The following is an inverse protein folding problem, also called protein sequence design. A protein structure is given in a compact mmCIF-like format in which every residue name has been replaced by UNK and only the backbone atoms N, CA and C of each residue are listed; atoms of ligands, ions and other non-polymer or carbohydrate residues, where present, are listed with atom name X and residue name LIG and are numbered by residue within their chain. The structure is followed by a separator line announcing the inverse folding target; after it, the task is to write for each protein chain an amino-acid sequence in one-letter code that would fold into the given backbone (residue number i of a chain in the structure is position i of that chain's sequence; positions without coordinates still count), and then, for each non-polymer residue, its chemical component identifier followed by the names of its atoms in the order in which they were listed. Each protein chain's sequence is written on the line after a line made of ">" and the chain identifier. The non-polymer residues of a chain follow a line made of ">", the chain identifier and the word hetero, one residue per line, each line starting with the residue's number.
data_IF_280450430105
#
_entry.id   IF_280450430105
#
_cell.length_a   1.000
_cell.length_b   1.000
_cell.length_c   1.000
_cell.angle_alpha   90.00
_cell.angle_beta   90.00
_cell.angle_gamma   90.00
#
_symmetry.space_group_name_H-M   'P 1'
#
loop_
_entity.id
_entity.type
_entity.pdbx_description
1 polymer ?
#
# COMPACT_ATOMS: atom_id res chain seq x y z
N UNK A 1 -14.05 -18.63 6.50
CA UNK A 1 -12.51 -18.52 5.57
C UNK A 1 -12.95 -17.71 4.62
N UNK A 2 -12.61 -16.44 4.20
CA UNK A 2 -12.71 -15.76 2.91
C UNK A 2 -12.34 -16.57 2.01
N UNK A 3 -13.45 -15.95 0.69
CA UNK A 3 -13.08 -16.21 -0.26
C UNK A 3 -11.68 -15.58 -1.45
N UNK A 4 -11.43 -13.77 -0.87
CA UNK A 4 -11.07 -13.21 -1.52
C UNK A 4 -9.67 -12.14 0.09
N UNK A 5 -8.37 -12.11 -0.48
CA UNK A 5 -7.73 -11.28 0.37
C UNK A 5 -6.90 -10.48 -0.15
N UNK A 6 -7.44 -8.88 -0.44
CA UNK A 6 -6.96 -7.85 -0.72
C UNK A 6 -5.87 -7.14 -0.28
N UNK A 7 -4.86 -7.14 -0.54
CA UNK A 7 -3.68 -6.21 -0.05
C UNK A 7 -3.30 -5.14 -0.09
N UNK A 8 -3.25 -4.16 0.39
CA UNK A 8 -2.48 -2.69 0.42
C UNK A 8 -0.70 -3.27 0.14
N UNK A 9 0.29 -2.42 -0.42
CA UNK A 9 1.79 -2.68 -0.54
C UNK A 9 2.42 -2.19 -0.28
N UNK A 10 2.72 -0.93 0.22
CA UNK A 10 3.80 -0.18 0.67
C UNK A 10 3.34 -0.40 2.06
N UNK A 11 4.32 -0.68 2.90
CA UNK A 11 4.11 -1.21 4.03
C UNK A 11 3.03 -2.31 4.71
N UNK A 12 2.74 -3.23 3.95
CA UNK A 12 2.24 -4.42 4.03
C UNK A 12 2.36 -5.46 3.57
N UNK A 13 2.50 -5.38 2.03
CA UNK A 13 3.61 -6.62 1.71
C UNK A 13 5.06 -6.77 1.13
N UNK A 14 5.23 -5.12 0.91
CA UNK A 14 6.79 -4.94 0.56
C UNK A 14 7.23 -3.60 1.63
N UNK A 15 8.26 -3.96 2.31
CA UNK A 15 9.21 -2.72 2.46
C UNK A 15 9.50 -1.44 1.92
N UNK A 16 8.53 -0.95 1.31
CA UNK A 16 9.12 0.65 0.33
C UNK A 16 10.34 1.56 1.01
N UNK A 17 9.84 1.25 1.99
CA UNK A 17 10.23 2.99 2.37
C UNK A 17 11.66 3.54 2.43
N UNK A 18 12.44 2.54 2.01
CA UNK A 18 13.96 3.11 1.78
C UNK A 18 14.06 3.33 0.39
N UNK A 19 13.67 3.60 -0.72
CA UNK A 19 13.35 3.77 -1.42
C UNK A 19 12.98 4.67 -2.23
N UNK A 20 11.58 4.97 -1.38
CA UNK A 20 10.70 6.02 -1.36
C UNK A 20 11.73 7.59 -0.68
N UNK A 21 12.64 7.32 0.65
CA UNK A 21 13.19 7.83 1.19
C UNK A 21 14.33 8.33 0.32
N UNK A 22 14.69 7.64 -0.29
CA UNK A 22 15.77 8.24 -1.27
C UNK A 22 15.46 8.33 -2.52
N UNK A 23 14.28 8.40 -3.53
CA UNK A 23 13.64 8.99 -4.45
C UNK A 23 13.13 10.27 -3.96
N UNK A 24 12.62 10.57 -2.37
CA UNK A 24 12.21 12.14 -2.40
C UNK A 24 12.97 13.01 -2.46
N UNK A 25 14.46 12.28 -1.82
CA UNK A 25 15.33 13.09 -0.86
C UNK A 25 16.50 13.55 -2.52
N UNK A 26 16.52 12.86 -3.38
CA UNK A 26 16.72 12.81 -4.72
C UNK A 26 16.34 14.14 -5.58
N UNK A 27 15.05 13.87 -5.27
CA UNK A 27 13.93 14.73 -6.12
C UNK A 27 14.35 16.60 -4.92
N UNK A 28 13.95 16.20 -3.63
CA UNK A 28 14.05 17.78 -3.14
C UNK A 28 15.53 18.38 -3.04
N UNK A 29 16.85 17.73 -3.62
CA UNK A 29 17.81 18.11 -3.61
C UNK A 29 17.86 18.73 -5.23
N UNK A 30 17.50 18.33 -6.23
CA UNK A 30 17.85 18.20 -7.33
C UNK A 30 16.56 19.66 -7.91
N UNK A 31 16.10 20.08 -6.77
CA UNK A 31 14.88 21.39 -6.99
C UNK A 31 15.52 22.32 -5.88
N UNK A 32 16.52 21.97 -4.73
CA UNK A 32 16.81 23.29 -4.32
C UNK A 32 16.71 23.54 -2.55
N UNK A 33 15.44 22.07 -2.42
CA UNK A 33 15.03 21.94 -1.33
C UNK A 33 15.78 20.81 -0.35
N UNK A 34 15.96 20.81 0.95
CA UNK A 34 16.80 19.98 1.76
C UNK A 34 16.09 18.41 2.41
N UNK A 35 16.76 17.73 2.30
CA UNK A 35 16.38 16.26 2.50
C UNK A 35 15.77 16.15 3.96
N UNK A 36 14.55 15.62 3.85
CA UNK A 36 13.45 14.26 5.20
C UNK A 36 14.65 13.41 5.52
N UNK A 37 14.80 13.00 6.67
CA UNK A 37 14.74 12.21 7.57
C UNK A 37 13.77 10.70 7.22
N UNK A 38 14.22 9.36 7.69
CA UNK A 38 13.31 8.09 7.25
C UNK A 38 12.41 8.63 8.15
N UNK A 39 12.61 9.39 9.49
CA UNK A 39 10.72 9.34 10.37
C UNK A 39 10.11 10.31 9.72
N UNK A 40 10.34 11.66 8.94
CA UNK A 40 9.37 12.24 8.00
C UNK A 40 8.93 11.83 7.20
N UNK A 41 9.56 10.69 6.25
CA UNK A 41 9.29 10.32 4.95
C UNK A 41 8.32 9.40 5.31
N UNK A 42 8.70 8.38 6.61
CA UNK A 42 7.47 7.41 7.19
C UNK A 42 6.20 7.74 7.48
N UNK A 43 6.32 9.34 7.91
CA UNK A 43 5.15 9.70 7.99
C UNK A 43 4.03 10.02 6.93
N UNK A 44 5.04 10.89 6.04
CA UNK A 44 4.35 11.19 4.44
C UNK A 44 3.63 10.42 3.75
N UNK A 45 4.12 8.94 3.68
CA UNK A 45 3.94 8.10 2.92
C UNK A 45 2.13 7.67 3.24
N UNK A 46 1.70 7.18 2.53
CA UNK A 46 0.67 6.18 2.34
C UNK A 46 -0.54 6.86 1.53
N UNK A 47 -0.64 8.33 1.18
CA UNK A 47 -1.81 9.03 0.38
C UNK A 47 -1.58 9.32 -1.08
N UNK A 48 -0.44 8.47 -1.69
CA UNK A 48 0.00 8.64 -2.90
C UNK A 48 1.33 9.55 -3.13
N UNK A 49 1.56 9.73 -3.75
CA UNK A 49 3.06 10.20 -4.29
C UNK A 49 3.19 11.89 -4.39
N UNK A 50 1.79 12.26 -4.62
CA UNK A 50 1.21 14.12 -4.84
C UNK A 50 1.71 13.99 -3.21
N UNK A 51 0.93 13.32 -2.22
CA UNK A 51 0.65 14.21 -0.84
C UNK A 51 2.21 14.12 -0.41
N UNK A 52 3.01 13.09 -0.84
CA UNK A 52 4.19 13.04 -0.53
C UNK A 52 5.47 13.73 -0.66
N UNK A 53 5.21 14.13 -1.96
CA UNK A 53 6.19 15.59 -1.99
C UNK A 53 5.44 16.72 -1.49
N UNK A 54 3.87 17.02 -1.32
CA UNK A 54 3.27 18.16 -0.83
C UNK A 54 3.92 18.10 0.63
N UNK A 55 4.14 16.88 1.29
CA UNK A 55 4.44 17.04 2.59
C UNK A 55 6.15 17.11 3.18
N UNK A 56 6.80 16.83 1.90
CA UNK A 56 7.90 16.60 2.00
C UNK A 56 8.71 18.17 0.98
N UNK A 57 8.48 19.20 1.01
CA UNK A 57 8.28 20.30 0.34
C UNK A 57 8.21 21.38 1.58
N UNK A 58 9.09 22.56 1.65
CA UNK A 58 8.80 23.48 2.93
C UNK A 58 7.61 24.25 2.74
N UNK A 59 6.81 24.04 3.97
CA UNK A 59 5.49 25.17 3.69
C UNK A 59 5.47 26.30 2.94
N UNK A 60 4.29 26.34 2.05
CA UNK A 60 4.02 28.02 1.06
C UNK A 60 4.54 27.21 -0.42
N UNK A 61 5.45 26.36 -0.26
CA UNK A 61 5.74 26.17 -1.79
C UNK A 61 4.75 26.23 -2.71
N UNK A 62 4.76 26.75 -4.22
CA UNK A 62 3.21 26.63 -5.02
C UNK A 62 3.86 25.14 -5.61
N UNK A 63 2.07 25.23 -6.33
CA UNK A 63 1.87 23.89 -6.92
C UNK A 63 2.47 23.66 -7.92
N UNK A 64 3.41 24.60 -8.60
CA UNK A 64 3.92 24.72 -10.05
C UNK A 64 5.87 23.69 -9.49
N UNK A 65 6.16 24.21 -8.41
CA UNK A 65 7.55 23.68 -7.88
C UNK A 65 7.01 22.38 -7.28
N UNK A 66 5.90 22.33 -6.73
CA UNK A 66 5.70 20.53 -6.20
C UNK A 66 5.57 20.00 -7.38
N UNK A 67 5.05 20.57 -8.69
CA UNK A 67 5.05 19.70 -10.01
C UNK A 67 6.31 18.97 -10.43
N UNK A 68 7.01 20.14 -10.28
CA UNK A 68 8.76 19.82 -10.57
C UNK A 68 9.49 18.70 -9.46
N UNK A 69 9.07 19.54 -8.68
CA UNK A 69 9.80 17.90 -7.79
C UNK A 69 8.93 16.54 -8.08
N UNK A 70 7.79 16.63 -8.46
CA UNK A 70 6.83 15.09 -8.30
C UNK A 70 7.54 14.64 -9.69
N UNK A 71 7.86 15.45 -10.88
CA UNK A 71 8.61 14.95 -11.95
C UNK A 71 9.75 14.90 -11.80
N UNK A 72 10.83 15.14 -10.83
CA UNK A 72 12.21 14.71 -10.59
C UNK A 72 12.17 13.24 -9.86
N UNK A 73 10.98 13.00 -8.47
CA UNK A 73 10.54 11.91 -8.35
C UNK A 73 10.23 10.69 -9.12
N UNK A 74 9.30 11.04 -9.87
CA UNK A 74 8.79 10.04 -10.83
C UNK A 74 9.88 9.91 -11.72
N UNK A 75 11.29 10.38 -12.51
CA UNK A 75 12.17 9.97 -13.14
C UNK A 75 12.96 9.04 -12.28
N UNK A 76 12.99 9.74 -11.21
CA UNK A 76 14.22 8.70 -10.35
C UNK A 76 13.29 7.16 -9.98
N UNK A 77 12.11 7.23 -9.63
CA UNK A 77 11.77 6.33 -8.96
C UNK A 77 11.29 5.44 -9.71
N UNK A 78 11.01 5.61 -11.01
CA UNK A 78 10.84 4.78 -11.69
C UNK A 78 11.83 3.71 -12.10
N UNK A 79 13.47 4.22 -11.57
CA UNK A 79 14.41 3.22 -12.07
C UNK A 79 14.79 2.29 -10.80
N UNK A 80 14.89 3.17 -9.68
CA UNK A 80 15.16 2.89 -8.46
C UNK A 80 14.20 2.70 -7.61
N UNK A 81 13.04 1.97 -7.74
CA UNK A 81 11.81 1.61 -6.84
C UNK A 81 11.96 -0.36 -6.31
N UNK A 82 12.63 -0.21 -6.29
CA UNK A 82 13.33 -1.63 -6.06
C UNK A 82 14.99 -2.07 -6.14
N UNK A 83 15.31 -0.58 -5.56
CA UNK A 83 16.38 -1.09 -4.95
C UNK A 83 17.10 -1.88 -3.86
N UNK A 84 16.46 -1.52 -2.89
CA UNK A 84 16.05 -1.96 -1.25
C UNK A 84 14.92 -2.38 -0.88
N UNK A 85 13.60 -1.80 -2.02
CA UNK A 85 12.54 -2.56 -1.66
C UNK A 85 12.67 -4.44 -1.03
N UNK A 86 11.91 -4.74 -0.53
CA UNK A 86 11.87 -6.13 -0.54
C UNK A 86 10.55 -6.57 0.55
N UNK A 87 10.27 -7.91 0.13
CA UNK A 87 9.10 -8.15 0.97
C UNK A 87 9.02 -8.67 2.23
N UNK A 88 8.21 -8.02 3.43
CA UNK A 88 8.06 -8.59 4.59
C UNK A 88 7.74 -9.85 4.93
N UNK A 89 8.89 -10.28 6.21
CA UNK A 89 8.75 -11.94 6.56
C UNK A 89 7.31 -12.53 6.69
N UNK A 90 7.12 -13.72 5.80
CA UNK A 90 6.48 -14.87 5.78
C UNK A 90 5.67 -14.51 4.59
N UNK A 91 5.61 -13.10 3.80
CA UNK A 91 4.44 -12.87 3.09
C UNK A 91 3.98 -13.71 2.18
N UNK A 92 5.78 -14.04 1.05
CA UNK A 92 5.50 -14.80 0.02
C UNK A 92 4.97 -15.98 0.31
N UNK A 93 5.63 -16.62 1.57
CA UNK A 93 5.01 -17.93 1.57
C UNK A 93 3.13 -18.22 2.24
N UNK A 94 2.86 -17.00 2.90
CA UNK A 94 1.16 -16.77 3.30
C UNK A 94 0.30 -16.58 1.53
N UNK A 95 0.72 -16.26 1.21
CA UNK A 95 0.53 -16.02 -0.20
C UNK A 95 0.31 -17.34 -1.78
N UNK A 96 1.36 -18.24 -1.08
CA UNK A 96 1.51 -19.31 -1.61
C UNK A 96 0.57 -20.54 -0.75
N UNK A 97 0.24 -20.11 0.45
CA UNK A 97 -0.42 -21.18 1.30
C UNK A 97 -2.09 -20.57 1.05
N UNK A 98 -2.79 -19.53 0.80
CA UNK A 98 -3.74 -18.79 0.07
C UNK A 98 -4.17 -19.38 -1.16
N UNK A 99 -2.99 -19.38 -2.26
CA UNK A 99 -3.49 -20.00 -3.25
C UNK A 99 -3.16 -21.44 -3.30
N UNK A 100 -2.98 -22.18 -2.38
CA UNK A 100 -3.14 -23.93 -2.26
C UNK A 100 -4.55 -23.83 -1.64
N UNK A 101 -5.28 -22.95 -1.19
CA UNK A 101 -6.86 -23.00 -0.45
C UNK A 101 -7.30 -22.61 -1.64
N UNK A 102 -6.90 -22.09 -2.89
CA UNK A 102 -8.03 -20.90 -3.86
C UNK A 102 -8.76 -20.23 -3.26
N UNK A 103 -7.99 -19.21 -2.46
CA UNK A 103 -8.42 -18.25 -1.78
C UNK A 103 -8.09 -16.88 -2.73
N UNK A 104 -8.51 -16.34 -3.65
CA UNK A 104 -8.30 -14.88 -4.44
C UNK A 104 -7.54 -14.17 -3.91
N UNK A 105 -6.30 -13.46 -4.62
CA UNK A 105 -5.49 -12.42 -3.76
C UNK A 105 -5.45 -11.49 -4.95
N UNK A 106 -5.64 -9.99 -4.17
CA UNK A 106 -5.42 -8.85 -4.95
C UNK A 106 -4.71 -7.84 -3.93
N UNK A 107 -3.84 -7.14 -5.12
CA UNK A 107 -3.07 -5.78 -4.34
C UNK A 107 -3.68 -4.37 -4.53
N UNK A 108 -4.35 -3.49 -3.86
CA UNK A 108 -4.71 -2.23 -3.92
C UNK A 108 -4.31 -1.48 -3.20
N UNK A 109 -3.68 -0.64 -4.18
CA UNK A 109 -2.75 0.95 -3.82
C UNK A 109 -2.99 2.14 -3.91
N UNK A 110 -2.20 3.02 -3.48
CA UNK A 110 -1.98 4.37 -3.83
C UNK A 110 -1.07 4.77 -4.83
N UNK A 111 -0.34 3.71 -5.17
CA UNK A 111 1.07 3.34 -5.74
C UNK A 111 0.31 3.24 -7.32
N UNK A 112 1.46 4.27 -8.48
CA UNK A 112 0.62 4.46 -9.40
C UNK A 112 0.69 2.75 -9.88
N UNK A 113 -0.34 2.50 -11.20
CA UNK A 113 -0.53 1.13 -11.83
C UNK A 113 1.04 0.50 -12.40
N UNK A 114 1.79 1.34 -13.09
CA UNK A 114 3.19 0.24 -13.47
C UNK A 114 3.52 0.00 -12.12
N UNK A 115 3.64 1.27 -10.98
CA UNK A 115 4.75 0.20 -10.00
C UNK A 115 4.17 -1.17 -9.18
N UNK A 116 2.88 -0.59 -9.13
CA UNK A 116 2.36 -1.86 -8.66
C UNK A 116 2.67 -3.02 -9.38
N UNK A 117 2.21 -3.00 -10.77
CA UNK A 117 2.72 -4.58 -11.67
C UNK A 117 3.98 -4.79 -11.66
N UNK A 118 5.06 -3.85 -11.75
CA UNK A 118 6.20 -4.12 -11.59
C UNK A 118 6.81 -4.62 -10.38
N UNK A 119 6.53 -4.20 -9.25
CA UNK A 119 6.70 -5.16 -8.20
C UNK A 119 6.20 -5.97 -7.78
N UNK A 120 4.65 -6.30 -8.30
CA UNK A 120 4.40 -7.78 -8.35
C UNK A 120 5.04 -9.04 -9.36
N UNK A 121 5.36 -8.18 -10.22
CA UNK A 121 6.25 -9.32 -11.09
C UNK A 121 7.63 -9.50 -10.77
N UNK A 122 8.11 -8.80 -10.18
CA UNK A 122 9.40 -8.86 -9.71
C UNK A 122 9.30 -9.79 -8.77
N UNK A 123 8.69 -9.53 -7.46
CA UNK A 123 8.71 -9.99 -5.92
C UNK A 123 7.26 -11.10 -5.56
N UNK A 124 6.73 -10.91 -6.16
CA UNK A 124 5.30 -12.11 -6.19
C UNK A 124 4.74 -12.82 -7.76
N UNK A 125 5.30 -13.14 -8.76
CA UNK A 125 5.49 -13.36 -10.05
C UNK A 125 4.02 -14.79 -9.92
N UNK A 126 3.34 -14.65 -10.21
CA UNK A 126 2.01 -15.49 -10.04
C UNK A 126 1.25 -15.77 -8.82
N UNK A 127 1.64 -14.97 -7.85
CA UNK A 127 1.17 -15.35 -6.72
C UNK A 127 -0.29 -14.40 -6.30
N UNK A 128 -0.14 -13.31 -7.18
CA UNK A 128 -1.38 -11.90 -7.08
C UNK A 128 -2.63 -12.75 -8.12
N UNK A 129 -3.60 -12.95 -8.09
CA UNK A 129 -4.60 -13.00 -9.11
C UNK A 129 -4.97 -11.25 -10.10
N UNK A 130 -4.99 -10.51 -9.14
CA UNK A 130 -5.22 -9.02 -9.42
C UNK A 130 -4.44 -7.87 -8.76
N UNK A 131 -3.51 -7.87 -9.54
CA UNK A 131 -2.72 -6.38 -8.69
C UNK A 131 -3.29 -4.74 -9.34
N UNK A 132 -3.87 -3.96 -8.58
CA UNK A 132 -4.30 -2.93 -8.82
C UNK A 132 -3.86 -1.43 -8.31
N UNK A 133 -3.27 -0.81 -9.01
CA UNK A 133 -2.48 0.03 -8.66
C UNK A 133 -3.67 1.83 -9.05
N UNK A 134 -2.87 3.03 -8.97
CA UNK A 134 -3.60 3.98 -9.22
C UNK A 134 -3.55 4.44 -10.49
N UNK A 135 -4.86 4.80 -11.36
CA UNK A 135 -5.22 4.68 -12.50
C UNK A 135 -6.30 6.07 -12.65
N UNK A 136 -5.66 6.93 -13.89
CA UNK A 136 -6.97 8.22 -14.42
C UNK A 136 -7.81 7.68 -14.43
N UNK A 137 -8.91 8.50 -13.56
CA UNK A 137 -10.17 8.47 -13.38
C UNK A 137 -10.69 7.76 -11.89
N UNK A 138 -9.76 6.72 -11.15
CA UNK A 138 -9.65 6.34 -10.14
C UNK A 138 -9.85 7.34 -9.35
N UNK A 139 -10.65 7.13 -7.91
CA UNK A 139 -11.05 7.85 -6.50
C UNK A 139 -9.42 7.09 -5.79
N UNK A 140 -8.90 7.81 -5.00
CA UNK A 140 -7.31 7.37 -4.27
C UNK A 140 -8.35 6.64 -2.87
N UNK A 141 -7.71 5.24 -2.50
CA UNK A 141 -7.85 5.23 -1.07
C UNK A 141 -7.69 6.37 -0.02
N UNK A 142 -8.73 6.69 1.04
CA UNK A 142 -9.68 5.51 1.06
C UNK A 142 -11.31 5.38 0.54
N UNK A 143 -11.18 5.66 -0.55
CA UNK A 143 -12.28 5.98 -1.20
C UNK A 143 -12.18 4.44 -2.04
N UNK A 144 -13.64 3.84 -1.98
CA UNK A 144 -13.61 2.23 -1.82
C UNK A 144 -13.17 1.50 -3.57
N UNK A 145 -12.77 2.34 -4.28
CA UNK A 145 -13.05 2.39 -6.00
C UNK A 145 -12.59 1.08 -6.53
N UNK A 146 -11.42 1.27 -6.21
CA UNK A 146 -10.56 -0.54 -6.50
C UNK A 146 -11.01 -1.51 -5.86
N UNK A 147 -11.24 -1.24 -4.54
CA UNK A 147 -11.84 -2.71 -3.82
C UNK A 147 -13.17 -3.02 -4.32
N UNK A 148 -13.98 -2.24 -4.89
CA UNK A 148 -15.03 -2.31 -5.28
C UNK A 148 -14.64 -2.97 -6.46
N UNK A 149 -13.69 -2.67 -7.57
CA UNK A 149 -13.62 -3.05 -8.61
C UNK A 149 -13.07 -4.88 -8.64
N UNK A 150 -12.43 -4.87 -7.50
CA UNK A 150 -11.87 -6.24 -7.49
C UNK A 150 -12.89 -6.98 -6.85
N UNK A 151 -14.03 -6.94 -6.29
CA UNK A 151 -14.73 -7.46 -5.93
C UNK A 151 -15.80 -7.89 -6.93
N UNK A 152 -15.74 -6.57 -8.19
CA UNK A 152 -16.67 -6.86 -9.09
C UNK A 152 -15.86 -7.95 -10.17
N UNK A 153 -14.94 -7.84 -10.41
CA UNK A 153 -13.73 -8.35 -11.20
C UNK A 153 -13.69 -10.08 -10.74
N UNK A 154 -13.97 -10.53 -9.59
CA UNK A 154 -13.97 -11.80 -9.12
C UNK A 154 -15.60 -12.18 -8.88
N UNK A 155 -16.51 -11.16 -8.81
CA UNK A 155 -17.92 -11.83 -8.51
C UNK A 155 -17.97 -12.44 -7.24
N UNK A 156 -17.04 -11.97 -6.00
CA UNK A 156 -17.22 -12.17 -4.72
C UNK A 156 -17.89 -11.41 -3.77
N UNK A 157 -18.66 -11.31 -3.00
CA UNK A 157 -19.70 -10.40 -2.02
C UNK A 157 -18.53 -10.18 -0.85
N UNK A 158 -18.57 -8.81 -0.60
CA UNK A 158 -17.94 -8.12 0.38
C UNK A 158 -18.06 -8.66 2.01
N UNK A 159 -18.55 -9.83 2.03
CA UNK A 159 -18.81 -10.37 3.54
C UNK A 159 -17.63 -11.27 3.44
N UNK A 160 -17.17 -12.19 2.18
CA UNK A 160 -16.23 -13.18 1.93
C UNK A 160 -14.99 -12.57 1.33
N UNK A 161 -14.74 -11.03 1.88
CA UNK A 161 -13.87 -10.60 1.08
C UNK A 161 -12.90 -10.08 2.78
N UNK A 162 -11.87 -9.91 2.29
CA UNK A 162 -11.03 -9.02 4.00
C UNK A 162 -10.28 -8.36 2.96
N UNK A 163 -9.89 -6.81 4.08
CA UNK A 163 -8.61 -6.09 3.63
C UNK A 163 -7.52 -5.98 4.41
N UNK A 164 -6.34 -6.13 3.86
CA UNK A 164 -4.92 -6.25 4.71
C UNK A 164 -4.38 -5.01 4.43
N UNK A 165 -4.17 -4.23 5.72
CA UNK A 165 -3.50 -3.00 5.70
C UNK A 165 -2.51 -2.53 6.67
N UNK A 166 -2.12 -1.57 6.78
CA UNK A 166 -0.90 -1.48 7.57
C UNK A 166 -1.29 0.43 8.29
N UNK A 167 -1.95 0.94 7.17
CA UNK A 167 -2.09 2.46 7.68
C UNK A 167 -4.05 2.41 8.20
N UNK A 168 -4.11 3.85 8.71
CA UNK A 168 -5.63 4.34 8.91
C UNK A 168 -6.21 4.72 7.46
N UNK A 169 -5.36 5.09 5.91
CA UNK A 169 -6.10 5.29 5.06
C UNK A 169 -7.23 3.10 4.41
N UNK A 170 -6.05 2.31 5.14
CA UNK A 170 -6.32 0.82 4.69
C UNK A 170 -7.90 0.46 5.40
N UNK A 171 -7.61 1.11 6.86
CA UNK A 171 -8.84 0.41 7.38
C UNK A 171 -10.39 1.66 7.07
N UNK A 172 -9.94 2.59 6.87
CA UNK A 172 -11.27 3.44 6.28
C UNK A 172 -11.11 3.26 5.01
N UNK A 173 -10.25 2.12 4.30
CA UNK A 173 -10.57 1.66 2.71
C UNK A 173 -11.91 0.63 2.54
N UNK A 174 -11.18 0.18 3.78
CA UNK A 174 -12.07 -1.43 4.50
C UNK A 174 -13.45 -0.81 5.00
N UNK A 175 -13.79 0.01 5.18
CA UNK A 175 -14.96 1.13 6.32
C UNK A 175 -15.85 1.01 5.29
N UNK A 176 -15.53 2.24 4.05
CA UNK A 176 -15.55 2.98 2.94
C UNK A 176 -16.54 1.88 2.32
N UNK A 177 -15.95 0.21 1.98
CA UNK A 177 -15.67 -0.62 1.01
C UNK A 177 -16.78 -2.01 1.74
N UNK A 178 -17.27 -1.60 2.89
CA UNK A 178 -18.07 -2.57 3.79
C UNK A 178 -17.41 -3.92 4.05
N UNK A 179 -15.79 -3.99 4.13
CA UNK A 179 -15.31 -5.59 4.05
C UNK A 179 -14.65 -5.29 5.37
N UNK A 180 -14.31 -6.47 5.81
CA UNK A 180 -13.64 -6.47 7.23
C UNK A 180 -12.18 -5.92 7.18
N UNK A 181 -11.43 -5.58 8.25
CA UNK A 181 -9.92 -5.06 8.03
C UNK A 181 -9.25 -6.01 9.14
N UNK A 182 -7.83 -6.20 8.45
CA UNK A 182 -6.91 -7.06 9.46
C UNK A 182 -5.78 -5.67 9.21
N UNK A 183 -5.42 -5.04 10.09
CA UNK A 183 -5.04 -4.52 10.50
C UNK A 183 -3.54 -5.06 10.57
N UNK A 184 -2.31 -4.70 10.01
CA UNK A 184 -1.05 -4.98 10.64
C UNK A 184 0.37 -3.97 11.03
N UNK A 185 0.74 -4.30 12.11
CA UNK A 185 1.40 -3.27 12.72
C UNK A 185 3.31 -3.60 12.35
N UNK A 186 3.92 -4.44 11.83
CA UNK A 186 5.02 -4.01 10.91
C UNK A 186 5.20 -2.97 9.96
N UNK A 187 4.06 -1.97 9.47
CA UNK A 187 4.40 -1.39 8.55
C UNK A 187 4.82 -0.10 9.04
N UNK A 188 3.98 0.96 8.86
CA UNK A 188 4.43 2.27 8.17
C UNK A 188 3.81 2.90 9.70
N UNK A 189 2.56 3.11 10.20
CA UNK A 189 1.59 3.06 11.04
C UNK A 189 1.70 2.37 12.27
N UNK A 190 2.04 3.15 13.55
CA UNK A 190 1.87 2.69 14.86
C UNK A 190 0.51 2.07 14.93
N UNK A 191 0.67 0.67 15.93
CA UNK A 191 -0.54 -0.02 16.31
C UNK A 191 -1.82 1.33 16.97
N UNK A 192 -1.76 2.22 17.63
CA UNK A 192 -2.78 3.12 18.17
C UNK A 192 -3.19 3.80 16.99
N UNK A 193 -2.27 4.17 15.61
CA UNK A 193 -2.90 4.62 14.50
C UNK A 193 -4.63 4.00 14.32
N UNK A 194 -3.55 3.06 13.88
CA UNK A 194 -4.65 1.26 13.57
C UNK A 194 -6.00 1.97 14.34
N UNK A 195 -5.78 1.45 15.56
CA UNK A 195 -7.17 1.44 17.09
C UNK A 195 -7.86 2.60 16.29
N UNK A 196 -7.02 3.60 16.64
CA UNK A 196 -8.04 5.04 16.63
C UNK A 196 -8.86 5.37 15.25
N UNK A 197 -8.48 4.51 13.67
CA UNK A 197 -9.26 4.75 12.80
C UNK A 197 -10.34 3.50 12.88
N UNK A 198 -10.54 2.58 13.78
CA UNK A 198 -11.18 1.48 13.94
C UNK A 198 -11.39 0.46 13.75
N UNK A 199 -9.74 0.21 13.48
CA UNK A 199 -9.32 -1.43 13.28
C UNK A 199 -9.79 -2.38 14.53
N UNK A 200 -10.43 -3.61 14.10
CA UNK A 200 -10.94 -4.29 15.07
C UNK A 200 -10.09 -5.68 15.15
N UNK A 201 -9.44 -5.85 14.41
CA UNK A 201 -8.13 -6.94 13.99
C UNK A 201 -7.29 -5.98 14.08
N UNK A 202 -5.96 -6.86 14.83
CA UNK A 202 -4.65 -6.05 14.51
C UNK A 202 -3.74 -7.16 14.69
N UNK A 203 -3.15 -7.66 14.04
CA UNK A 203 -2.02 -8.39 13.84
C UNK A 203 -0.80 -8.10 14.39
N UNK A 204 0.17 -8.72 14.64
CA UNK A 204 1.99 -8.31 14.72
C UNK A 204 2.89 -8.92 14.25
N UNK A 205 2.14 -10.51 13.49
CA UNK A 205 3.09 -11.12 12.28
C UNK A 205 2.01 -11.85 11.07
N UNK A 206 2.72 -12.25 10.05
CA UNK A 206 2.51 -12.94 9.20
C UNK A 206 1.59 -14.30 9.69
N UNK A 207 1.99 -14.40 10.18
CA UNK A 207 0.94 -16.10 10.95
C UNK A 207 -0.60 -15.94 11.79
N UNK A 208 -0.33 -14.84 12.40
CA UNK A 208 -1.84 -14.17 12.97
C UNK A 208 -2.48 -13.71 12.06
N UNK A 209 -1.62 -13.01 10.70
CA UNK A 209 -2.38 -12.80 9.81
C UNK A 209 -3.23 -13.63 9.19
N UNK A 210 -2.65 -14.47 8.43
CA UNK A 210 -2.96 -15.97 7.34
C UNK A 210 -3.84 -16.38 7.99
N UNK A 211 -3.88 -16.75 9.96
CA UNK A 211 -5.07 -17.14 10.64
C UNK A 211 -5.91 -16.58 10.42
N UNK A 212 -6.21 -15.21 10.76
CA UNK A 212 -7.26 -14.20 10.55
C UNK A 212 -8.14 -14.62 9.00
N UNK A 213 -6.93 -14.53 7.99
CA UNK A 213 -7.60 -14.97 6.93
C UNK A 213 -8.31 -16.43 6.49
N UNK A 214 -7.77 -16.72 7.29
CA UNK A 214 -8.61 -18.19 6.99
C UNK A 214 -9.61 -18.44 8.07
N UNK A 215 -9.58 -18.21 9.23
CA UNK A 215 -10.95 -18.27 10.21
C UNK A 215 -12.05 -17.33 9.18
N UNK A 216 -11.81 -16.20 8.82
CA UNK A 216 -13.17 -15.63 8.43
C UNK A 216 -13.96 -14.98 9.12
N UNK A 217 -15.00 -14.55 9.36
CA UNK A 217 -16.11 -13.91 10.38
C UNK A 217 -17.05 -15.15 10.53
#
# INVERSE_FOLDING_TARGET
>A
MYQLAIFDMDGTILNTLEDLKISINHALVENGFPERTFEEVRRFVGNGLQKLVERSVPEGTDEEKQKEVLASFDRYYAVHCADYTKPYQGITDALRELKKRNIKTAVVSNKPDYGVQSLCEKYFKGLFDLPVGMKDGMRKKPAPDAVLHVLKHFEIAKEDAVFIGDSDVDVKTATNAGLACVGVTWGFRDREVLENAGARIIVDDTEEMLKEILAGQ
#
